data_IF_416422102591
#
_entry.id   IF_416422102591
#
_cell.length_a   1.000
_cell.length_b   1.000
_cell.length_c   1.000
_cell.angle_alpha   90.00
_cell.angle_beta   90.00
_cell.angle_gamma   90.00
#
_symmetry.space_group_name_H-M   'P 1'
#
loop_
_entity.id
_entity.type
_entity.pdbx_description
1 polymer ?
#
# COMPACT_ATOMS: atom_id res chain seq x y z
N UNK A 1 7.03 -31.43 -4.71
CA UNK A 1 6.73 -29.92 -4.16
C UNK A 1 6.89 -28.91 -5.38
N UNK A 2 5.64 -28.25 -5.41
CA UNK A 2 5.87 -27.18 -6.83
C UNK A 2 6.32 -26.10 -5.82
N UNK A 3 7.28 -25.50 -6.79
CA UNK A 3 8.26 -24.12 -6.05
C UNK A 3 6.35 -23.27 -6.12
N UNK A 4 6.13 -22.26 -5.13
CA UNK A 4 5.29 -21.88 -5.96
C UNK A 4 4.88 -20.02 -6.89
N UNK A 5 4.69 -19.99 -7.84
CA UNK A 5 4.52 -19.17 -8.92
C UNK A 5 5.24 -18.37 -8.33
N UNK A 6 6.19 -17.34 -8.74
CA UNK A 6 6.31 -15.78 -9.00
C UNK A 6 5.15 -15.13 -8.62
N UNK A 7 4.51 -14.66 -7.40
CA UNK A 7 3.70 -13.18 -6.61
C UNK A 7 3.58 -12.43 -7.88
N UNK A 8 2.92 -12.31 -8.47
CA UNK A 8 2.34 -12.04 -9.75
C UNK A 8 2.65 -10.55 -9.37
N UNK A 9 3.84 -10.00 -9.66
CA UNK A 9 4.08 -8.20 -9.57
C UNK A 9 3.13 -7.69 -10.64
N UNK A 10 2.50 -6.73 -10.07
CA UNK A 10 1.79 -5.89 -11.20
C UNK A 10 2.57 -4.97 -11.70
N UNK A 11 2.71 -5.18 -13.11
CA UNK A 11 3.26 -4.31 -14.12
C UNK A 11 2.62 -3.10 -14.57
N UNK A 12 3.50 -1.68 -14.46
CA UNK A 12 2.29 -0.37 -14.92
C UNK A 12 2.87 0.36 -15.30
N UNK A 13 2.61 1.53 -16.26
CA UNK A 13 3.22 2.53 -16.57
C UNK A 13 3.15 4.01 -15.76
N UNK A 14 4.11 5.05 -15.89
CA UNK A 14 3.57 6.01 -15.96
C UNK A 14 2.39 6.80 -16.23
N UNK A 15 1.64 6.98 -15.41
CA UNK A 15 0.32 8.10 -15.45
C UNK A 15 -0.92 7.09 -15.54
N UNK A 16 -0.55 5.15 -15.42
CA UNK A 16 -1.88 4.14 -15.44
C UNK A 16 -2.55 5.24 -13.90
N UNK A 17 -3.94 4.19 -13.93
CA UNK A 17 -4.73 4.68 -13.41
C UNK A 17 -5.01 3.19 -12.64
N UNK A 18 -4.39 2.89 -10.96
CA UNK A 18 -5.09 1.98 -10.14
C UNK A 18 -6.65 1.63 -9.53
N UNK A 19 -6.82 1.03 -9.44
CA UNK A 19 -8.23 0.59 -8.82
C UNK A 19 -8.44 -0.18 -8.41
N UNK A 20 -8.98 -0.11 -6.73
CA UNK A 20 -8.55 -1.26 -5.80
C UNK A 20 -9.71 -1.70 -5.69
N UNK A 21 -10.26 -3.17 -5.69
CA UNK A 21 -11.35 -3.72 -4.74
C UNK A 21 -11.13 -4.35 -3.56
N UNK A 22 -12.14 -4.04 -2.50
CA UNK A 22 -11.62 -4.58 -1.57
C UNK A 22 -13.16 -5.54 -0.87
N UNK A 23 -12.90 -6.67 -1.33
CA UNK A 23 -14.04 -7.62 -0.33
C UNK A 23 -13.70 -8.24 1.27
N UNK A 24 -14.34 -8.18 1.79
CA UNK A 24 -13.96 -9.64 3.20
C UNK A 24 -14.97 -10.40 3.21
N UNK A 25 -15.04 -11.35 3.69
CA UNK A 25 -15.41 -12.59 4.57
C UNK A 25 -15.77 -12.63 5.89
N UNK A 26 -15.22 -11.52 6.36
CA UNK A 26 -15.34 -11.70 7.99
C UNK A 26 -16.84 -11.56 8.36
N UNK A 27 -17.78 -11.30 9.44
CA UNK A 27 -18.99 -11.91 9.34
C UNK A 27 -19.32 -10.32 10.45
N UNK A 28 -18.21 -9.19 10.84
CA UNK A 28 -18.17 -8.26 11.10
C UNK A 28 -17.92 -6.65 10.28
N UNK A 29 -18.17 -5.85 10.45
CA UNK A 29 -17.96 -4.54 9.44
C UNK A 29 -16.27 -4.59 10.16
N UNK A 30 -15.68 -4.04 9.20
CA UNK A 30 -14.38 -3.53 9.51
C UNK A 30 -13.99 -2.38 9.04
N UNK A 31 -12.59 -1.58 9.52
CA UNK A 31 -12.52 -0.63 9.44
C UNK A 31 -11.43 -0.60 8.41
N UNK A 32 -11.12 -0.23 7.39
CA UNK A 32 -10.27 -0.19 6.18
C UNK A 32 -9.30 0.92 6.01
N UNK A 33 -7.99 0.74 5.89
CA UNK A 33 -7.25 1.29 5.26
C UNK A 33 -6.29 0.97 4.57
N UNK A 34 -5.98 2.14 2.95
CA UNK A 34 -5.25 1.82 2.37
C UNK A 34 -4.11 2.91 2.29
N UNK A 35 -2.66 2.24 2.31
CA UNK A 35 -1.46 2.90 2.02
C UNK A 35 -0.69 2.87 1.09
N UNK A 36 -0.17 3.47 0.47
CA UNK A 36 0.81 3.89 -0.43
C UNK A 36 2.16 3.78 0.03
N UNK A 37 2.93 2.95 -0.20
CA UNK A 37 4.36 2.53 0.13
C UNK A 37 5.24 2.93 -1.58
N UNK A 38 5.20 3.85 -1.96
CA UNK A 38 5.78 4.92 -3.10
C UNK A 38 7.50 4.22 -3.16
N UNK A 39 7.69 4.58 -4.77
CA UNK A 39 9.16 4.33 -4.66
C UNK A 39 10.49 4.57 -4.12
N UNK A 40 10.05 6.32 -3.26
CA UNK A 40 11.01 6.75 -2.41
C UNK A 40 10.99 6.30 -0.99
N UNK A 41 10.18 5.17 -0.16
CA UNK A 41 9.81 4.71 0.82
C UNK A 41 9.11 6.00 1.99
N UNK A 42 8.25 6.87 0.88
CA UNK A 42 7.22 7.57 1.76
C UNK A 42 6.31 7.29 1.61
N UNK A 43 5.61 7.19 2.92
CA UNK A 43 3.72 6.39 3.26
C UNK A 43 3.16 7.33 3.24
N UNK A 44 2.15 7.37 1.94
CA UNK A 44 0.75 8.00 2.11
C UNK A 44 -0.67 7.05 2.33
N UNK A 45 -1.10 8.05 2.90
CA UNK A 45 -2.77 7.09 3.34
C UNK A 45 -3.42 7.80 2.03
N UNK A 46 -3.75 6.85 1.37
CA UNK A 46 -4.52 6.54 0.20
C UNK A 46 -5.90 6.19 0.41
N UNK A 47 -6.21 5.82 1.38
CA UNK A 47 -7.86 5.45 2.12
C UNK A 47 -8.19 5.16 3.77
N UNK A 48 -8.92 5.45 4.21
CA UNK A 48 -9.52 7.09 3.73
C UNK A 48 -9.50 7.79 3.76
N UNK A 49 -9.45 9.28 3.36
CA UNK A 49 -9.16 10.47 3.41
C UNK A 49 -8.54 10.89 4.84
N UNK A 50 -7.56 11.65 4.73
CA UNK A 50 -7.21 12.54 5.97
C UNK A 50 -8.10 12.81 7.33
N UNK A 51 -8.11 12.21 8.15
CA UNK A 51 -9.04 12.59 9.35
C UNK A 51 -10.40 12.08 8.67
N UNK A 52 -10.61 10.45 8.41
CA UNK A 52 -11.69 10.11 8.14
C UNK A 52 -11.36 8.57 7.96
N UNK A 53 -12.50 7.88 8.36
CA UNK A 53 -12.71 6.46 8.95
C UNK A 53 -13.68 5.73 8.20
N UNK A 54 -13.54 5.32 7.32
CA UNK A 54 -14.48 4.43 6.90
C UNK A 54 -14.49 2.63 7.41
N UNK A 55 -15.95 2.29 7.15
CA UNK A 55 -16.17 0.92 8.34
C UNK A 55 -16.82 0.24 6.47
N UNK A 56 -16.24 -0.78 6.31
CA UNK A 56 -16.68 -1.76 5.37
C UNK A 56 -17.79 -2.57 6.11
N UNK A 57 -18.77 -3.04 5.78
CA UNK A 57 -19.76 -4.10 5.90
C UNK A 57 -19.51 -5.09 5.38
N UNK A 58 -20.18 -6.64 6.22
CA UNK A 58 -20.04 -7.94 5.78
C UNK A 58 -20.72 -7.74 3.65
N UNK A 59 -19.79 -8.52 3.08
CA UNK A 59 -20.64 -8.81 2.02
C UNK A 59 -20.50 -7.27 0.53
N UNK A 60 -20.18 -6.14 1.57
CA UNK A 60 -19.59 -4.93 0.68
C UNK A 60 -18.74 -4.99 -0.08
N UNK A 61 -18.79 -4.62 -1.31
CA UNK A 61 -17.54 -4.00 -2.34
C UNK A 61 -17.14 -3.14 -2.30
N UNK A 62 -16.58 -2.98 -1.86
CA UNK A 62 -15.23 -1.15 -1.71
C UNK A 62 -14.41 -1.09 -3.15
N UNK A 63 -14.89 -0.22 -3.94
CA UNK A 63 -14.12 0.39 -5.09
C UNK A 63 -13.44 1.35 -4.55
N UNK A 64 -11.97 1.43 -4.51
CA UNK A 64 -11.59 3.51 -4.69
C UNK A 64 -10.93 3.46 -6.28
N UNK A 65 -10.58 4.56 -6.54
CA UNK A 65 -9.99 4.73 -7.99
C UNK A 65 -11.31 5.08 -8.74
N UNK A 66 -12.40 4.60 -8.79
CA UNK A 66 -13.07 4.40 -9.66
C UNK A 66 -13.70 5.93 -10.07
N UNK A 67 -14.50 6.69 -8.99
CA UNK A 67 -14.64 7.88 -8.96
C UNK A 67 -14.16 9.31 -9.55
N UNK A 68 -14.69 10.14 -9.97
CA UNK A 68 -14.21 11.81 -10.34
C UNK A 68 -13.56 11.99 -8.91
N UNK A 69 -12.03 12.55 -8.99
CA UNK A 69 -11.94 12.84 -7.48
C UNK A 69 -11.15 12.04 -6.41
N UNK A 70 -11.17 10.80 -6.92
CA UNK A 70 -10.39 8.91 -6.26
C UNK A 70 -9.93 8.61 -7.43
N UNK A 71 -9.53 9.13 -8.16
CA UNK A 71 -8.25 8.84 -9.23
C UNK A 71 -7.31 8.51 -8.33
N UNK A 72 -6.48 7.40 -8.97
CA UNK A 72 -5.13 6.61 -8.10
C UNK A 72 -4.17 6.79 -9.22
N UNK A 73 -3.77 7.42 -9.77
CA UNK A 73 -2.43 7.93 -11.27
C UNK A 73 -1.05 7.38 -10.19
N UNK A 74 -0.63 6.85 -10.66
CA UNK A 74 1.15 6.12 -10.28
C UNK A 74 1.98 7.26 -11.30
N UNK A 75 2.23 7.83 -10.80
CA UNK A 75 3.98 8.80 -10.88
C UNK A 75 5.33 8.36 -10.24
N UNK A 76 6.63 8.47 -10.81
CA UNK A 76 7.45 8.75 -10.43
C UNK A 76 7.23 10.01 -9.36
N UNK A 77 7.57 10.04 -8.42
CA UNK A 77 8.42 10.77 -7.35
C UNK A 77 9.01 12.29 -8.03
N UNK A 78 9.10 13.26 -7.65
CA UNK A 78 10.16 14.55 -7.90
C UNK A 78 11.04 13.81 -7.67
N UNK A 79 11.55 13.25 -6.51
CA UNK A 79 13.21 13.32 -5.67
C UNK A 79 13.41 11.87 -5.99
N UNK A 80 12.66 11.37 -6.80
CA UNK A 80 12.89 9.59 -7.25
C UNK A 80 14.40 9.94 -7.80
N UNK A 81 15.47 8.87 -7.37
CA UNK A 81 16.53 8.39 -7.95
C UNK A 81 16.46 7.84 -9.32
N UNK A 82 16.80 8.59 -10.23
CA UNK A 82 16.46 7.39 -11.80
C UNK A 82 17.96 6.91 -11.87
N UNK A 83 19.07 6.58 -11.17
CA UNK A 83 20.03 6.56 -11.46
C UNK A 83 21.36 7.50 -12.10
N UNK A 84 22.71 7.15 -12.06
CA UNK A 84 23.55 8.34 -12.38
C UNK A 84 23.79 8.16 -14.09
N UNK A 85 23.00 7.51 -14.67
CA UNK A 85 22.79 8.15 -16.64
C UNK A 85 21.84 8.94 -16.49
N UNK A 86 20.88 8.79 -15.56
CA UNK A 86 19.78 10.34 -15.56
C UNK A 86 18.91 9.90 -16.77
N UNK A 87 18.60 8.69 -17.50
CA UNK A 87 17.73 8.29 -18.45
C UNK A 87 16.53 7.79 -17.98
N UNK A 88 15.59 8.46 -18.27
CA UNK A 88 14.15 8.28 -17.33
C UNK A 88 13.57 6.71 -17.75
N UNK A 89 13.66 6.73 -19.00
CA UNK A 89 12.94 5.88 -20.29
C UNK A 89 13.40 4.39 -20.11
N UNK A 90 14.38 3.96 -18.71
CA UNK A 90 15.25 3.00 -18.40
C UNK A 90 14.62 2.50 -16.37
N UNK A 91 14.20 3.46 -16.42
CA UNK A 91 13.95 3.21 -14.62
C UNK A 91 12.92 2.77 -14.23
N UNK A 92 13.14 1.60 -13.59
CA UNK A 92 11.78 0.91 -13.06
C UNK A 92 11.69 1.59 -10.80
N UNK A 93 10.66 1.27 -11.01
CA UNK A 93 10.44 1.64 -9.44
C UNK A 93 9.58 0.56 -8.63
N UNK A 94 10.07 0.22 -7.62
CA UNK A 94 9.17 -0.80 -6.96
C UNK A 94 8.63 -0.49 -5.80
N UNK A 95 7.00 -0.29 -5.71
CA UNK A 95 6.42 0.26 -4.84
C UNK A 95 5.39 -0.82 -4.61
N UNK A 96 4.08 -1.10 -3.42
CA UNK A 96 3.34 -1.56 -2.68
C UNK A 96 2.65 -0.62 -1.94
N UNK A 97 1.50 -1.08 -2.14
CA UNK A 97 -0.13 -0.95 -1.53
C UNK A 97 -0.21 -1.79 -0.76
N UNK A 98 -0.37 -1.42 0.95
CA UNK A 98 -0.42 -1.75 1.90
C UNK A 98 -2.34 -1.86 2.27
N UNK A 99 -2.86 -3.00 2.42
CA UNK A 99 -4.22 -2.66 2.98
C UNK A 99 -4.31 -2.90 4.38
N UNK A 100 -5.05 -2.21 5.37
CA UNK A 100 -5.18 -2.94 6.89
C UNK A 100 -6.66 -3.25 6.92
N UNK A 101 -7.27 -3.63 7.56
CA UNK A 101 -8.16 -3.69 8.32
C UNK A 101 -8.59 -4.30 9.78
N UNK A 102 -9.22 -3.77 10.37
CA UNK A 102 -9.29 -4.38 12.10
C UNK A 102 -10.89 -4.12 12.34
N UNK A 103 -11.13 -4.77 13.41
CA UNK A 103 -12.47 -4.71 14.14
C UNK A 103 -12.48 -3.43 14.87
N UNK A 104 -11.61 -2.64 14.95
CA UNK A 104 -11.55 -1.12 15.98
C UNK A 104 -10.96 -0.06 15.06
N UNK A 105 -11.79 1.04 15.30
CA UNK A 105 -11.34 2.17 14.61
C UNK A 105 -9.67 2.30 14.83
N UNK A 106 -9.09 2.86 14.10
CA UNK A 106 -7.38 3.25 14.38
C UNK A 106 -7.15 4.16 13.20
N UNK A 107 -6.13 5.04 14.38
CA UNK A 107 -5.81 6.52 13.60
C UNK A 107 -4.34 6.30 13.22
N UNK A 108 -4.33 6.11 11.90
CA UNK A 108 -2.74 5.92 10.66
C UNK A 108 -2.79 6.75 10.38
N UNK A 109 -2.97 8.60 10.52
CA UNK A 109 -2.63 9.84 10.17
C UNK A 109 -0.97 10.01 10.87
N UNK A 110 -0.43 8.70 12.12
CA UNK A 110 0.77 8.88 12.43
C UNK A 110 1.71 8.18 11.34
N UNK A 111 0.95 7.43 10.66
CA UNK A 111 2.40 7.07 9.62
C UNK A 111 2.38 7.55 8.34
N UNK A 112 1.67 8.90 7.96
CA UNK A 112 1.95 9.49 7.02
C UNK A 112 3.08 10.28 7.18
N UNK A 113 4.30 10.14 6.44
CA UNK A 113 5.33 10.79 6.55
C UNK A 113 5.64 11.66 4.78
N UNK A 114 5.94 13.32 5.32
CA UNK A 114 6.28 14.05 3.91
C UNK A 114 7.72 13.93 3.92
N UNK A 115 8.41 12.77 4.46
CA UNK A 115 9.56 12.76 4.02
C UNK A 115 10.13 11.28 4.18
N UNK A 116 11.17 10.75 3.65
CA UNK A 116 11.24 9.43 3.58
C UNK A 116 10.97 9.02 4.78
N UNK A 117 10.83 7.35 5.00
CA UNK A 117 10.76 6.78 6.49
C UNK A 117 12.16 6.40 6.73
N UNK A 118 12.61 7.06 7.68
CA UNK A 118 14.08 6.89 8.63
C UNK A 118 14.22 5.47 9.14
N UNK A 119 15.34 4.97 8.29
CA UNK A 119 15.74 3.28 8.39
C UNK A 119 15.34 2.68 9.78
N UNK A 120 15.23 3.94 10.87
CA UNK A 120 15.64 3.54 11.94
C UNK A 120 13.87 3.04 13.19
N UNK A 121 13.34 3.48 11.70
CA UNK A 121 11.50 3.31 12.86
C UNK A 121 11.39 1.68 12.08
N UNK A 122 11.96 1.32 10.70
CA UNK A 122 12.05 -0.36 10.82
C UNK A 122 12.52 -0.80 12.06
N UNK A 123 13.11 -0.85 13.19
CA UNK A 123 13.33 -0.96 14.01
C UNK A 123 12.35 -0.50 15.54
N UNK A 124 11.25 -0.85 15.34
CA UNK A 124 10.31 -0.27 16.13
C UNK A 124 10.07 -1.78 16.80
N UNK A 125 9.76 -1.76 18.20
CA UNK A 125 10.01 -3.31 18.63
C UNK A 125 8.08 -3.51 19.19
N UNK A 126 7.29 -2.71 17.95
CA UNK A 126 5.69 -3.42 17.95
C UNK A 126 5.27 -3.73 16.81
N UNK A 127 4.29 -4.75 17.00
CA UNK A 127 3.59 -5.69 15.77
C UNK A 127 2.92 -4.59 14.60
N UNK A 128 3.04 -3.29 14.96
CA UNK A 128 2.87 -2.26 13.66
C UNK A 128 4.43 -1.93 13.10
N UNK A 129 5.42 -1.88 14.09
CA UNK A 129 6.63 -1.60 13.23
C UNK A 129 7.01 -2.84 12.10
N UNK A 130 6.54 -3.63 13.03
CA UNK A 130 6.79 -5.36 12.23
C UNK A 130 5.28 -5.47 11.32
N UNK A 131 4.69 -5.30 10.89
CA UNK A 131 4.14 -4.93 9.66
C UNK A 131 4.71 -3.74 8.51
N UNK A 132 5.08 -2.55 8.86
CA UNK A 132 5.90 -1.67 8.41
C UNK A 132 6.65 -2.32 7.72
N UNK A 133 7.63 -2.57 8.77
CA UNK A 133 8.81 -3.46 8.23
C UNK A 133 9.08 -4.75 6.88
N UNK A 134 7.99 -5.20 7.07
CA UNK A 134 7.53 -6.70 6.48
C UNK A 134 7.55 -5.88 4.53
N UNK A 135 8.69 -5.59 3.95
CA UNK A 135 8.60 -5.21 2.69
C UNK A 135 8.80 -7.11 1.86
N UNK A 136 7.50 -6.86 1.05
CA UNK A 136 7.37 -7.19 -0.07
C UNK A 136 6.03 -9.01 -0.13
N UNK A 137 5.67 -9.49 1.31
CA UNK A 137 5.10 -10.78 1.21
C UNK A 137 3.76 -10.13 0.94
N UNK A 138 3.05 -11.06 -0.74
CA UNK A 138 2.29 -10.54 -1.41
C UNK A 138 1.02 -11.75 -0.88
N UNK A 139 1.28 -11.58 0.82
CA UNK A 139 0.45 -12.34 1.35
C UNK A 139 -0.36 -11.65 2.96
N UNK A 140 -1.72 -12.60 3.18
CA UNK A 140 -2.54 -11.74 3.77
C UNK A 140 -1.64 -12.37 5.57
N UNK A 141 -1.49 -11.05 6.42
CA UNK A 141 -0.81 -11.31 7.54
C UNK A 141 -1.62 -10.63 8.38
N UNK A 142 -1.48 -12.48 9.10
CA UNK A 142 -2.46 -12.03 10.81
C UNK A 142 -1.29 -11.77 11.84
N UNK A 143 -1.06 -10.53 12.46
CA UNK A 143 -0.05 -10.60 14.08
C UNK A 143 -0.79 -11.32 15.27
N UNK A 144 0.25 -12.16 15.50
CA UNK A 144 -0.49 -13.00 16.78
C UNK A 144 -0.81 -11.68 17.96
N UNK A 145 -2.06 -11.85 18.74
CA UNK A 145 -2.73 -11.29 19.84
C UNK A 145 -3.03 -9.94 19.09
N UNK A 146 -3.63 -9.94 17.88
CA UNK A 146 -3.27 -8.47 17.85
C UNK A 146 -4.94 -8.98 16.53
N UNK A 147 -5.86 -7.49 16.81
CA UNK A 147 -7.05 -7.75 15.60
C UNK A 147 -7.41 -7.62 14.24
N UNK A 148 -5.71 -7.33 13.75
CA UNK A 148 -5.64 -6.80 12.45
C UNK A 148 -5.34 -7.52 11.66
N UNK A 149 -5.74 -7.59 10.23
CA UNK A 149 -4.88 -8.32 9.09
C UNK A 149 -4.42 -6.90 8.35
N UNK A 150 -3.14 -7.78 7.56
CA UNK A 150 -2.60 -6.63 6.53
C UNK A 150 -2.28 -7.50 5.43
N UNK A 151 -2.53 -6.77 3.61
CA UNK A 151 -2.44 -7.52 2.47
C UNK A 151 -1.68 -6.53 2.14
N UNK A 152 -0.69 -6.80 1.44
CA UNK A 152 0.23 -6.27 0.93
C UNK A 152 -0.01 -6.33 -0.59
N UNK A 153 0.34 -5.53 -1.66
CA UNK A 153 0.13 -6.23 -3.20
C UNK A 153 1.67 -4.82 -3.68
N UNK A 154 2.53 -5.56 -4.33
CA UNK A 154 3.69 -5.22 -5.34
C UNK A 154 3.64 -4.92 -6.83
N UNK A 155 4.10 -4.00 -7.21
CA UNK A 155 3.97 -3.06 -8.03
C UNK A 155 5.45 -2.71 -8.56
N UNK A 156 5.51 -2.96 -10.01
CA UNK A 156 6.81 -2.46 -10.23
C UNK A 156 6.15 -1.42 -11.71
N UNK A 157 7.01 -0.06 -11.27
CA UNK A 157 6.62 1.34 -12.32
C UNK A 157 7.54 1.50 -13.35
N UNK A 158 7.21 1.42 -15.15
CA UNK A 158 7.86 1.37 -15.75
C UNK A 158 7.84 2.98 -16.35
N UNK A 159 8.75 4.02 -16.17
CA UNK A 159 8.21 5.47 -16.83
C UNK A 159 7.65 5.64 -17.99
N UNK A 160 6.77 5.82 -18.29
CA UNK A 160 6.24 6.14 -19.54
C UNK A 160 5.88 7.66 -20.42
N UNK A 161 7.19 7.66 -21.24
CA UNK A 161 7.42 9.37 -22.06
C UNK A 161 6.35 9.99 -22.44
#
# INVERSE_FOLDING_TARGET
MAAGSPEAVCDFCEGDQVLIEIEHRHDMALWVYVLDFGLTDNVTLLYPGPGAHELLEPDILLRLGEREREEMELCFPSDFDFGGDGLPERSRGFGFIKLFMTTHATDFDCLRTDTSWPETHRIGRGSLAKLLAMGRPVEAIRIEGEDWLAVTRGYELRWGG
#
